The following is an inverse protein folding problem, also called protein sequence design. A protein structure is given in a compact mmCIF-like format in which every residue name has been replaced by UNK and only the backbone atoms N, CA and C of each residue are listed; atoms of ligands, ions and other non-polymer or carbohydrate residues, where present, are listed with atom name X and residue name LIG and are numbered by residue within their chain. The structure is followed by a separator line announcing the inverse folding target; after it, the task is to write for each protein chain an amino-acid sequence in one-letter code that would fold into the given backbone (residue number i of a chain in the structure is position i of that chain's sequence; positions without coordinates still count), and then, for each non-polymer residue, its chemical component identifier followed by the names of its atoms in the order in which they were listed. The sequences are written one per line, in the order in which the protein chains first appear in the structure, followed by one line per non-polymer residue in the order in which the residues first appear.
data_IF_050491316613
#
_entry.id   IF_050491316613
#
_cell.length_a   1.000
_cell.length_b   1.000
_cell.length_c   1.000
_cell.angle_alpha   90.00
_cell.angle_beta   90.00
_cell.angle_gamma   90.00
#
_symmetry.space_group_name_H-M   'P 1'
#
loop_
_entity.id
_entity.type
_entity.pdbx_description
1 polymer ?
#
# COMPACT_ATOMS: atom_id res chain seq x y z
N UNK A 1 -21.21 -3.00 2.67
CA UNK A 1 -20.01 -2.29 2.57
C UNK A 1 -18.85 -2.64 3.87
N UNK A 2 -19.19 -2.81 4.91
CA UNK A 2 -18.99 -3.34 6.09
C UNK A 2 -18.30 -4.79 5.91
N UNK A 3 -18.64 -5.58 5.04
CA UNK A 3 -17.87 -6.95 4.73
C UNK A 3 -16.90 -6.71 4.01
N UNK A 4 -16.81 -5.54 3.03
CA UNK A 4 -15.37 -5.58 2.16
C UNK A 4 -14.23 -5.03 3.16
N UNK A 5 -14.77 -3.94 4.12
CA UNK A 5 -13.71 -3.39 4.89
C UNK A 5 -13.10 -4.44 5.57
N UNK A 6 -13.82 -5.69 6.09
CA UNK A 6 -13.31 -6.75 6.92
C UNK A 6 -12.22 -7.37 6.04
N UNK A 7 -12.67 -7.96 4.88
CA UNK A 7 -12.19 -8.84 4.30
C UNK A 7 -10.48 -8.04 3.47
N UNK A 8 -10.42 -6.84 3.44
CA UNK A 8 -9.28 -6.06 3.43
C UNK A 8 -8.36 -6.03 4.69
N UNK A 9 -9.02 -5.90 5.71
CA UNK A 9 -8.36 -5.82 7.02
C UNK A 9 -7.71 -7.20 7.25
N UNK A 10 -8.35 -8.65 7.24
CA UNK A 10 -7.85 -9.38 7.27
C UNK A 10 -7.12 -9.83 6.26
N UNK A 11 -7.16 -9.47 5.15
CA UNK A 11 -5.72 -9.56 3.78
C UNK A 11 -4.36 -9.11 4.00
N UNK A 12 -4.84 -7.69 4.90
CA UNK A 12 -3.51 -6.95 5.62
C UNK A 12 -2.68 -7.64 6.51
N UNK A 13 -3.53 -8.02 7.58
CA UNK A 13 -2.98 -8.97 8.41
C UNK A 13 -2.30 -10.18 8.38
N UNK A 14 -3.26 -10.83 7.06
CA UNK A 14 -2.58 -11.88 6.44
C UNK A 14 -1.54 -12.19 5.92
N UNK A 15 -0.96 -10.63 5.12
CA UNK A 15 0.26 -10.58 4.66
C UNK A 15 1.42 -10.45 5.53
N UNK A 16 1.30 -9.51 6.78
CA UNK A 16 1.99 -9.64 7.90
C UNK A 16 2.16 -10.68 8.46
N UNK A 17 1.90 -12.25 7.56
CA UNK A 17 2.35 -13.47 8.36
C UNK A 17 2.39 -13.93 7.19
N UNK A 18 3.32 -13.50 5.89
CA UNK A 18 3.79 -14.24 5.29
C UNK A 18 4.62 -14.45 4.64
N UNK A 19 5.48 -15.28 4.84
CA UNK A 19 7.29 -15.73 4.97
C UNK A 19 7.97 -14.77 3.70
N UNK A 20 8.98 -14.71 4.61
CA UNK A 20 9.86 -13.60 3.57
C UNK A 20 10.95 -15.17 2.40
N UNK A 21 10.59 -14.13 1.71
CA UNK A 21 11.86 -14.48 0.48
C UNK A 21 13.13 -13.49 0.53
N UNK A 22 14.26 -13.51 0.14
CA UNK A 22 15.46 -12.56 -0.37
C UNK A 22 15.16 -12.69 -2.28
N UNK A 23 15.20 -11.31 -2.09
CA UNK A 23 14.72 -10.64 -3.78
C UNK A 23 15.82 -9.34 -4.16
N UNK A 24 15.65 -8.94 -5.26
CA UNK A 24 16.53 -8.17 -5.56
C UNK A 24 15.34 -7.12 -6.71
N UNK A 25 15.81 -6.08 -6.54
CA UNK A 25 15.24 -4.77 -7.24
C UNK A 25 15.79 -4.71 -8.55
N UNK A 26 15.14 -4.79 -9.63
CA UNK A 26 15.12 -4.95 -11.37
C UNK A 26 15.19 -3.60 -11.71
N UNK A 27 14.08 -2.88 -11.06
CA UNK A 27 13.98 -1.30 -12.04
C UNK A 27 12.87 -0.99 -10.76
N UNK A 28 13.05 0.35 -10.77
CA UNK A 28 12.93 1.77 -9.68
C UNK A 28 12.73 2.86 -10.20
N UNK A 29 11.63 3.33 -10.47
CA UNK A 29 11.41 4.52 -10.78
C UNK A 29 10.02 5.19 -10.76
N UNK A 30 10.11 6.54 -11.04
CA UNK A 30 9.11 7.17 -10.34
C UNK A 30 8.22 7.59 -12.21
N UNK A 31 6.80 7.40 -11.86
CA UNK A 31 5.91 7.29 -13.48
C UNK A 31 5.29 8.74 -12.94
N UNK A 32 5.10 9.38 -13.82
CA UNK A 32 4.10 10.52 -13.76
C UNK A 32 2.41 9.87 -14.74
N UNK A 33 1.60 10.53 -14.49
CA UNK A 33 0.66 10.00 -15.01
C UNK A 33 -0.45 11.01 -15.14
N UNK A 34 -1.31 11.17 -15.62
CA UNK A 34 -2.34 12.48 -15.76
C UNK A 34 -3.43 11.62 -15.35
N UNK A 35 -4.34 12.24 -14.43
CA UNK A 35 -6.00 12.20 -13.75
C UNK A 35 -7.12 13.24 -13.87
N UNK A 36 -7.82 12.95 -14.19
CA UNK A 36 -8.99 14.39 -14.27
C UNK A 36 -9.23 13.99 -12.80
N UNK A 37 -9.52 15.35 -12.40
CA UNK A 37 -10.08 16.13 -11.91
C UNK A 37 -11.72 15.55 -11.49
N UNK A 38 -11.82 14.62 -10.81
CA UNK A 38 -13.38 14.03 -10.84
C UNK A 38 -14.02 15.67 -10.34
N UNK A 39 -15.45 15.10 -10.80
CA UNK A 39 -16.35 16.11 -11.15
C UNK A 39 -16.82 15.88 -9.50
N UNK A 40 -16.16 16.76 -8.43
CA UNK A 40 -16.66 17.61 -7.06
C UNK A 40 -17.65 18.46 -7.52
N UNK A 41 -18.43 18.54 -6.69
CA UNK A 41 -19.59 18.93 -6.83
C UNK A 41 -19.60 21.00 -6.40
N UNK A 42 -18.88 21.17 -6.42
CA UNK A 42 -17.76 22.88 -6.56
C UNK A 42 -17.16 22.91 -7.83
N UNK A 43 -18.06 24.05 -8.89
CA UNK A 43 -18.16 24.16 -9.85
C UNK A 43 -16.97 25.02 -10.16
N UNK A 44 -15.62 24.14 -9.87
CA UNK A 44 -14.33 24.47 -10.47
C UNK A 44 -14.08 23.90 -12.11
N UNK A 45 -13.03 24.87 -13.10
CA UNK A 45 -12.73 24.23 -14.25
C UNK A 45 -12.22 22.72 -13.91
N UNK A 46 -12.64 22.03 -14.98
CA UNK A 46 -12.24 20.18 -14.88
C UNK A 46 -10.78 20.52 -15.47
N UNK A 47 -9.82 20.55 -14.11
CA UNK A 47 -8.17 20.28 -14.44
C UNK A 47 -7.59 18.73 -14.27
N UNK A 48 -7.15 18.52 -15.63
CA UNK A 48 -5.83 17.35 -15.32
C UNK A 48 -4.93 17.93 -14.14
N UNK A 49 -5.12 16.69 -13.17
CA UNK A 49 -4.02 16.54 -11.97
C UNK A 49 -2.35 15.81 -12.90
N UNK A 50 -1.84 16.23 -12.67
CA UNK A 50 -0.25 15.32 -12.59
C UNK A 50 -0.10 15.00 -11.35
N UNK A 51 0.18 13.32 -11.31
CA UNK A 51 0.24 12.66 -9.97
C UNK A 51 1.16 11.95 -10.41
N UNK A 52 1.82 11.48 -9.94
CA UNK A 52 3.37 10.83 -9.34
C UNK A 52 3.25 9.42 -8.61
N UNK A 53 3.62 8.42 -9.44
CA UNK A 53 3.51 7.19 -8.65
C UNK A 53 5.29 6.33 -8.67
N UNK A 54 5.64 5.60 -7.42
CA UNK A 54 6.43 4.87 -7.67
C UNK A 54 6.06 3.44 -8.11
N UNK A 55 7.44 3.08 -9.27
CA UNK A 55 6.97 1.87 -9.83
C UNK A 55 8.36 1.00 -9.31
N UNK A 56 8.05 0.07 -8.61
CA UNK A 56 9.35 -0.99 -8.36
C UNK A 56 9.31 -2.30 -9.10
N UNK A 57 9.57 -2.92 -10.32
CA UNK A 57 9.71 -4.27 -9.94
C UNK A 57 11.04 -4.71 -9.35
N UNK A 58 10.20 -6.02 -8.62
CA UNK A 58 11.24 -7.10 -8.58
C UNK A 58 11.40 -8.50 -8.37
N UNK A 59 12.70 -9.05 -8.24
CA UNK A 59 12.47 -10.49 -8.46
C UNK A 59 12.97 -11.15 -7.41
N UNK A 60 12.37 -12.66 -6.96
CA UNK A 60 12.47 -13.26 -5.90
C UNK A 60 12.11 -15.45 -6.24
N UNK A 61 13.09 -15.39 -5.08
CA UNK A 61 12.64 -17.08 -5.46
C UNK A 61 12.08 -17.87 -4.43
N UNK A 62 11.33 -18.53 -4.64
CA UNK A 62 11.11 -19.81 -4.04
C UNK A 62 11.15 -21.29 -4.29
N UNK A 63 11.24 -21.67 -3.36
CA UNK A 63 12.04 -23.16 -3.96
C UNK A 63 12.68 -23.55 -5.37
N UNK A 64 13.18 -22.87 -5.84
CA UNK A 64 14.00 -22.98 -6.92
C UNK A 64 13.33 -22.00 -7.70
N UNK A 65 12.15 -21.37 -7.77
CA UNK A 65 11.18 -21.26 -8.99
C UNK A 65 11.26 -19.72 -8.89
N UNK A 66 11.91 -18.75 -9.81
CA UNK A 66 11.89 -17.06 -10.16
C UNK A 66 10.33 -16.62 -10.41
N UNK A 67 10.01 -15.87 -9.60
CA UNK A 67 8.60 -14.79 -9.46
C UNK A 67 8.96 -13.27 -9.78
N UNK A 68 8.46 -12.65 -10.25
CA UNK A 68 8.59 -10.87 -10.54
C UNK A 68 7.16 -10.24 -9.63
N UNK A 69 7.10 -9.03 -8.92
CA UNK A 69 6.23 -8.63 -8.16
C UNK A 69 6.57 -6.78 -8.27
N UNK A 70 5.75 -6.23 -8.24
CA UNK A 70 5.32 -5.02 -8.26
C UNK A 70 5.12 -4.13 -7.29
N UNK A 71 4.05 -4.89 -6.58
CA UNK A 71 3.61 -4.23 -5.75
C UNK A 71 4.55 -4.09 -4.67
N UNK A 72 4.22 -2.82 -4.06
CA UNK A 72 5.48 -2.11 -3.12
C UNK A 72 4.27 -2.47 -1.57
N UNK A 73 3.28 -1.77 -1.11
CA UNK A 73 2.28 -1.65 -0.34
C UNK A 73 0.88 -2.52 -0.76
N UNK A 74 0.10 -2.64 0.18
CA UNK A 74 -1.09 -3.18 -0.11
C UNK A 74 -1.88 -2.45 -0.30
N UNK A 75 -2.01 -1.39 -0.35
CA UNK A 75 -3.13 -0.37 -0.55
C UNK A 75 -2.59 0.75 -1.56
N UNK A 76 -2.77 0.84 -3.12
CA UNK A 76 -2.04 1.90 -3.95
C UNK A 76 -2.42 2.67 -3.78
N UNK A 77 -3.35 3.17 -3.22
CA UNK A 77 -3.76 4.91 -3.10
C UNK A 77 -3.01 5.81 -1.99
N UNK A 78 -2.67 5.22 -1.18
CA UNK A 78 -1.59 6.50 -0.32
C UNK A 78 -0.67 6.92 -0.42
N UNK A 79 0.28 6.32 -1.49
CA UNK A 79 1.37 6.45 -1.78
C UNK A 79 1.50 7.52 -3.40
N UNK A 80 -0.10 8.02 -3.65
CA UNK A 80 -0.44 8.63 -4.80
C UNK A 80 -0.37 9.96 -4.66
N UNK A 81 0.62 10.62 -5.57
CA UNK A 81 -0.01 12.24 -5.95
C UNK A 81 0.71 13.20 -5.56
N UNK A 82 2.28 12.55 -4.40
CA UNK A 82 3.03 13.31 -3.93
C UNK A 82 4.86 13.13 -4.77
N UNK A 83 4.91 14.30 -5.57
CA UNK A 83 6.36 13.69 -6.14
C UNK A 83 7.71 13.43 -5.21
N UNK A 84 7.31 14.01 -3.97
CA UNK A 84 8.52 13.90 -2.92
C UNK A 84 8.52 12.53 -2.33
N UNK A 85 7.11 12.23 -2.09
CA UNK A 85 6.59 10.30 -1.63
C UNK A 85 7.38 9.36 -3.27
N UNK A 86 6.99 9.90 -3.77
CA UNK A 86 7.28 9.03 -5.04
C UNK A 86 9.11 8.56 -5.40
N UNK A 87 9.49 9.83 -5.12
CA UNK A 87 10.94 9.79 -5.11
C UNK A 87 11.63 9.26 -3.73
N UNK A 88 10.96 9.61 -2.86
CA UNK A 88 11.74 8.80 -1.23
C UNK A 88 11.78 7.02 -2.01
N UNK A 89 10.69 6.87 -1.91
CA UNK A 89 9.95 5.20 -2.31
C UNK A 89 11.42 4.62 -3.12
N UNK A 90 11.35 5.39 -4.24
CA UNK A 90 12.13 5.05 -5.41
C UNK A 90 13.60 5.07 -4.86
N UNK A 91 14.64 5.64 -3.97
CA UNK A 91 15.43 5.90 -3.39
C UNK A 91 15.58 4.67 -2.11
N UNK A 92 14.32 4.26 -1.73
CA UNK A 92 14.48 3.02 -0.43
C UNK A 92 14.98 1.94 -1.51
N UNK A 93 14.01 1.56 -2.62
CA UNK A 93 14.26 0.71 -3.28
C UNK A 93 15.15 0.73 -4.98
N UNK A 94 16.47 0.79 -4.44
CA UNK A 94 17.53 1.45 -5.48
C UNK A 94 17.68 0.17 -6.47
N UNK A 95 17.88 0.47 -7.62
CA UNK A 95 18.27 -0.78 -8.68
C UNK A 95 19.21 -1.12 -8.60
N UNK A 96 18.70 -2.73 -8.19
CA UNK A 96 19.72 -3.93 -7.90
C UNK A 96 20.48 -4.28 -6.50
N UNK A 97 19.41 -3.35 -5.30
CA UNK A 97 19.40 -3.71 -4.22
C UNK A 97 19.09 -4.72 -3.76
N UNK A 98 19.11 -5.34 -2.91
CA UNK A 98 18.72 -6.43 -1.93
C UNK A 98 17.40 -5.86 -1.30
N UNK A 99 16.19 -6.82 -1.47
CA UNK A 99 14.78 -6.87 -0.31
C UNK A 99 14.52 -8.18 0.06
N UNK A 100 13.79 -7.26 1.16
CA UNK A 100 12.82 -8.91 1.50
C UNK A 100 11.75 -8.97 1.09
N UNK A 101 11.09 -9.78 0.17
CA UNK A 101 9.83 -10.36 -0.26
C UNK A 101 9.29 -11.13 0.51
N UNK A 102 8.10 -10.21 0.67
CA UNK A 102 6.57 -11.18 1.15
C UNK A 102 5.86 -12.00 0.50
N UNK A 103 5.69 -13.54 0.37
CA UNK A 103 5.09 -13.77 -0.63
C UNK A 103 3.77 -14.79 0.33
N UNK A 104 2.57 -14.85 -0.86
CA UNK A 104 1.84 -15.99 -0.18
C UNK A 104 1.90 -17.65 -0.82
N UNK A 105 2.14 -17.91 0.67
CA UNK A 105 2.57 -19.79 0.72
C UNK A 105 1.88 -20.17 -0.23
N UNK A 106 0.38 -19.84 -0.54
CA UNK A 106 -0.72 -20.51 -1.40
C UNK A 106 -0.78 -20.78 -2.88
N UNK A 107 0.10 -19.09 -2.97
CA UNK A 107 0.23 -18.35 -4.46
C UNK A 107 1.55 -17.62 -4.70
N UNK A 108 2.70 -18.43 -5.01
CA UNK A 108 3.84 -17.79 -4.59
C UNK A 108 3.99 -16.81 -5.63
N UNK A 109 3.40 -16.30 -6.66
CA UNK A 109 3.74 -15.07 -7.56
C UNK A 109 2.68 -14.07 -6.85
N UNK A 110 2.02 -14.37 -5.94
CA UNK A 110 1.75 -13.38 -4.78
C UNK A 110 2.65 -12.32 -3.98
N UNK A 111 2.64 -11.40 -4.22
CA UNK A 111 3.62 -10.97 -2.87
C UNK A 111 3.58 -9.30 -3.24
N UNK A 112 4.46 -9.02 -1.98
CA UNK A 112 4.54 -7.45 -1.26
C UNK A 112 5.49 -7.29 -0.59
N UNK A 113 6.29 -6.06 -0.77
CA UNK A 113 7.78 -5.27 -0.30
C UNK A 113 6.91 -5.18 1.32
N UNK A 114 6.02 -3.82 1.08
CA UNK A 114 5.16 -3.18 2.52
C UNK A 114 3.97 -3.93 3.43
N UNK A 115 3.61 -4.99 3.85
CA UNK A 115 2.81 -4.84 4.29
C UNK A 115 1.98 -3.94 5.28
N UNK A 116 1.70 -2.95 4.95
CA UNK A 116 1.52 -2.22 5.84
C UNK A 116 -0.58 -1.78 6.17
N UNK A 117 -0.75 -2.20 6.98
CA UNK A 117 -1.91 -2.06 7.53
C UNK A 117 -2.34 -0.50 7.90
N UNK A 118 -3.39 -0.02 7.36
CA UNK A 118 -3.47 1.30 7.72
C UNK A 118 -3.93 1.57 9.30
N UNK A 119 -3.08 1.92 9.70
CA UNK A 119 -3.62 2.75 10.99
C UNK A 119 -4.73 3.13 11.64
N UNK A 120 -5.58 3.68 10.45
CA UNK A 120 -6.42 4.74 10.63
C UNK A 120 -7.60 3.75 11.28
N UNK A 121 -7.78 2.90 11.54
CA UNK A 121 -9.09 2.20 12.25
C UNK A 121 -8.67 1.97 13.66
N UNK A 122 -7.68 2.10 13.97
CA UNK A 122 -7.01 2.58 15.44
C UNK A 122 -7.19 3.69 16.19
N UNK A 123 -7.36 4.93 15.36
CA UNK A 123 -7.77 6.25 15.46
C UNK A 123 -9.37 6.07 15.71
N UNK A 124 -10.36 5.83 14.99
CA UNK A 124 -11.77 5.10 14.86
C UNK A 124 -12.17 4.68 16.48
N UNK A 125 -11.89 3.75 16.42
CA UNK A 125 -11.54 2.72 17.93
C UNK A 125 -11.36 3.68 18.85
N UNK A 126 -9.64 4.14 19.24
CA UNK A 126 -9.66 5.57 20.42
C UNK A 126 -11.26 5.92 20.25
N UNK A 127 -11.02 6.64 19.29
CA UNK A 127 -12.60 7.93 19.04
C UNK A 127 -13.68 7.39 19.88
N UNK A 128 -13.80 5.64 19.76
CA UNK A 128 -15.76 5.24 20.23
C UNK A 128 -15.33 4.88 21.39
N UNK A 129 -14.03 4.71 21.64
CA UNK A 129 -14.38 4.48 23.35
C UNK A 129 -13.98 5.55 24.03
N UNK A 130 -13.72 6.71 23.31
CA UNK A 130 -13.14 7.62 24.49
C UNK A 130 -14.98 8.44 24.34
N UNK A 131 -15.94 8.12 23.65
CA UNK A 131 -17.31 8.90 22.86
C UNK A 131 -18.39 7.86 24.15
N UNK A 132 -17.85 6.34 24.26
CA UNK A 132 -18.38 5.53 25.00
C UNK A 132 -18.14 6.02 26.42
N UNK A 133 -16.77 6.02 26.76
CA UNK A 133 -17.21 6.79 28.34
C UNK A 133 -17.36 7.82 28.89
N UNK A 134 -17.39 8.98 27.69
CA UNK A 134 -18.30 9.97 27.79
C UNK A 134 -19.88 9.49 28.54
N UNK A 135 -20.28 9.22 27.48
CA UNK A 135 -21.83 8.45 27.39
C UNK A 135 -22.05 8.43 28.95
N UNK A 136 -21.08 7.40 29.87
CA UNK A 136 -21.57 6.34 30.89
C UNK A 136 -20.81 7.45 31.66
N UNK A 137 -20.24 8.36 31.97
CA UNK A 137 -20.12 9.77 32.98
C UNK A 137 -20.82 10.83 33.05
N UNK A 138 -21.90 10.93 32.13
CA UNK A 138 -22.88 11.74 31.44
C UNK A 138 -24.33 11.42 32.74
N UNK A 139 -24.35 9.94 33.15
CA UNK A 139 -25.34 9.64 33.32
C UNK A 139 -25.69 8.86 35.14
#
# INVERSE_FOLDING_TARGET
MLVLIFSSLREAAAMKRWPVAKGRVLSSKVEEYRADAGSGNFGGPRGRLTLYRPVVVYEYEVNGQRYRGDRIAQSPGMNKGVANFAQMTVQRYADGSAVDVRFNPKRPGESVLEPRVPKAWIFALVIAVALLMLSVHMY
#
